data_IF_666438103665
#
_entry.id   IF_666438103665
#
_cell.length_a   1.000
_cell.length_b   1.000
_cell.length_c   1.000
_cell.angle_alpha   90.00
_cell.angle_beta   90.00
_cell.angle_gamma   90.00
#
_symmetry.space_group_name_H-M   'P 1'
#
loop_
_entity.id
_entity.type
_entity.pdbx_description
1 polymer ?
#
# COMPACT_ATOMS: atom_id res chain seq x y z
N UNK A 1 -19.48 15.88 21.41
CA UNK A 1 -18.88 15.58 22.32
C UNK A 1 -17.44 15.88 22.56
N UNK A 2 -16.79 16.61 23.43
CA UNK A 2 -15.27 16.88 23.82
C UNK A 2 -14.57 15.94 24.16
N UNK A 3 -13.58 15.57 22.66
CA UNK A 3 -12.63 14.18 22.53
C UNK A 3 -11.37 14.90 23.79
N UNK A 4 -10.80 13.40 24.15
CA UNK A 4 -10.02 13.58 25.60
C UNK A 4 -9.00 14.06 24.33
N UNK A 5 -8.32 14.23 25.74
CA UNK A 5 -6.48 15.02 25.31
C UNK A 5 -5.66 14.10 24.37
N UNK A 6 -5.98 13.15 24.53
CA UNK A 6 -5.00 11.64 24.19
C UNK A 6 -5.72 11.36 22.20
N UNK A 7 -6.78 11.68 22.87
CA UNK A 7 -7.82 11.81 20.94
C UNK A 7 -7.20 12.82 20.16
N UNK A 8 -7.43 13.98 20.37
CA UNK A 8 -6.58 15.38 19.88
C UNK A 8 -5.39 15.04 19.53
N UNK A 9 -4.68 14.21 20.86
CA UNK A 9 -2.85 14.27 20.28
C UNK A 9 -2.93 13.29 19.12
N UNK A 10 -3.53 12.01 19.32
CA UNK A 10 -3.64 11.18 18.68
C UNK A 10 -3.79 11.95 16.87
N UNK A 11 -4.96 12.14 16.86
CA UNK A 11 -5.93 12.97 15.41
C UNK A 11 -4.54 14.31 15.24
N UNK A 12 -3.93 14.82 15.57
CA UNK A 12 -2.82 15.44 15.09
C UNK A 12 -1.82 14.94 14.13
N UNK A 13 -1.17 13.78 15.03
CA UNK A 13 -0.40 12.91 14.88
C UNK A 13 -0.74 12.62 13.36
N UNK A 14 -2.32 11.70 12.68
CA UNK A 14 -2.34 10.94 12.26
C UNK A 14 -2.68 12.38 11.10
N UNK A 15 -2.82 13.47 11.45
CA UNK A 15 -3.20 14.93 10.71
C UNK A 15 -1.60 15.06 9.89
N UNK A 16 -0.45 15.31 10.53
CA UNK A 16 1.08 15.13 10.57
C UNK A 16 1.05 14.65 9.24
N UNK A 17 1.43 12.69 9.34
CA UNK A 17 1.72 11.61 8.64
C UNK A 17 0.66 11.68 7.46
N UNK A 18 -0.89 11.96 7.79
CA UNK A 18 -1.67 12.30 6.24
C UNK A 18 -0.93 13.27 5.35
N UNK A 19 -0.52 14.58 5.46
CA UNK A 19 -0.17 15.97 5.09
C UNK A 19 1.18 15.40 4.51
N UNK A 20 1.87 14.05 4.64
CA UNK A 20 3.36 13.59 4.33
C UNK A 20 3.10 13.16 2.99
N UNK A 21 2.08 11.77 3.16
CA UNK A 21 1.30 11.01 2.22
C UNK A 21 1.04 11.64 0.77
N UNK A 22 0.91 13.10 0.97
CA UNK A 22 0.31 13.91 -0.29
C UNK A 22 1.25 14.28 -0.83
N UNK A 23 2.51 14.36 -0.54
CA UNK A 23 3.67 14.64 -1.47
C UNK A 23 3.95 13.38 -2.34
N UNK A 24 4.43 14.08 -3.52
CA UNK A 24 5.13 13.08 -4.50
C UNK A 24 5.99 11.91 -4.46
N UNK A 25 5.49 10.80 -4.17
CA UNK A 25 6.29 9.56 -3.68
C UNK A 25 5.71 8.70 -2.81
N UNK A 26 6.84 7.80 -1.73
CA UNK A 26 6.32 6.90 -0.71
C UNK A 26 6.38 7.66 0.88
N UNK A 27 5.59 7.69 1.81
CA UNK A 27 5.81 7.83 2.69
C UNK A 27 5.94 6.65 3.84
N UNK A 28 7.18 6.51 4.70
CA UNK A 28 7.44 5.14 4.86
C UNK A 28 7.68 4.85 6.12
N UNK A 29 6.97 4.36 6.92
CA UNK A 29 6.44 4.14 8.43
C UNK A 29 7.11 2.62 8.99
N UNK A 30 8.00 2.41 9.93
CA UNK A 30 8.17 1.41 10.76
C UNK A 30 7.02 0.96 11.01
N UNK A 31 6.81 -0.57 11.83
CA UNK A 31 6.16 -1.41 12.77
C UNK A 31 5.62 -0.76 14.05
N UNK A 32 6.90 0.29 14.40
CA UNK A 32 6.44 0.81 15.60
C UNK A 32 5.65 2.29 15.39
N UNK A 33 5.40 2.20 14.35
CA UNK A 33 4.56 3.72 13.90
C UNK A 33 5.36 4.82 13.71
N UNK A 34 6.69 5.01 13.45
CA UNK A 34 7.76 5.59 13.84
C UNK A 34 7.84 6.18 11.79
N UNK A 35 7.85 7.27 11.66
CA UNK A 35 8.15 7.83 10.18
C UNK A 35 9.33 7.88 9.85
N UNK A 36 10.24 6.80 8.71
CA UNK A 36 11.45 6.68 8.69
C UNK A 36 11.89 7.89 7.48
N UNK A 37 10.44 7.84 6.20
CA UNK A 37 10.72 8.81 5.06
C UNK A 37 9.35 9.32 4.82
N UNK A 38 9.36 10.04 3.96
CA UNK A 38 8.04 10.61 3.15
C UNK A 38 9.16 11.23 1.54
N UNK A 39 8.27 11.75 0.56
CA UNK A 39 8.78 12.02 -0.62
C UNK A 39 9.66 10.87 -0.92
N UNK A 40 9.77 9.49 -0.53
CA UNK A 40 10.50 8.75 -1.01
C UNK A 40 10.00 8.08 -2.65
N UNK A 41 11.64 7.66 -3.66
CA UNK A 41 11.20 7.23 -4.81
C UNK A 41 11.52 6.02 -4.23
N UNK A 42 10.19 5.11 -4.60
CA UNK A 42 10.29 3.29 -4.38
C UNK A 42 11.30 2.74 -5.93
N UNK A 43 12.47 1.98 -5.73
CA UNK A 43 13.28 1.89 -6.80
C UNK A 43 13.38 0.19 -6.43
N UNK A 44 13.31 -0.37 -7.23
CA UNK A 44 14.08 -1.83 -7.81
C UNK A 44 15.16 -1.76 -7.85
N UNK A 45 15.76 -2.73 -6.24
CA UNK A 45 17.60 -2.66 -6.16
C UNK A 45 18.25 -3.44 -7.34
N UNK A 46 19.27 -2.86 -7.67
CA UNK A 46 20.45 -3.39 -8.91
C UNK A 46 20.28 -5.09 -9.08
N UNK A 47 20.07 -5.66 -9.61
CA UNK A 47 20.01 -7.10 -9.79
C UNK A 47 18.73 -7.61 -9.19
N UNK A 48 18.18 -7.06 -8.90
CA UNK A 48 16.49 -8.07 -8.21
C UNK A 48 15.57 -8.21 -9.73
N UNK A 49 14.87 -9.45 -9.19
CA UNK A 49 13.63 -9.26 -10.29
C UNK A 49 12.95 -8.21 -10.53
N UNK A 50 11.97 -8.38 -11.41
CA UNK A 50 10.63 -7.60 -11.66
C UNK A 50 10.02 -8.06 -11.11
N UNK A 51 8.66 -7.67 -10.34
CA UNK A 51 7.67 -8.42 -10.04
C UNK A 51 6.99 -8.83 -11.27
N UNK A 52 6.76 -10.07 -11.60
CA UNK A 52 5.97 -10.05 -13.18
C UNK A 52 4.71 -10.72 -12.84
N UNK A 53 4.21 -11.47 -11.74
CA UNK A 53 2.70 -11.58 -11.58
C UNK A 53 2.28 -11.26 -10.20
N UNK A 54 1.09 -10.59 -9.47
CA UNK A 54 0.33 -10.68 -8.61
C UNK A 54 -0.97 -11.76 -8.21
N UNK A 55 -1.31 -11.96 -7.34
CA UNK A 55 -2.59 -12.27 -6.78
C UNK A 55 -3.54 -11.08 -6.86
N UNK A 56 -4.48 -10.67 -7.12
CA UNK A 56 -5.58 -9.78 -7.16
C UNK A 56 -6.86 -10.31 -6.32
N UNK A 57 -7.18 -9.75 -5.57
CA UNK A 57 -8.69 -10.14 -4.64
C UNK A 57 -9.33 -9.03 -4.87
N UNK A 58 -10.66 -8.99 -4.54
CA UNK A 58 -11.49 -7.91 -3.84
C UNK A 58 -12.55 -8.71 -2.55
N UNK A 59 -13.13 -7.83 -2.15
CA UNK A 59 -13.88 -8.42 -1.01
C UNK A 59 -15.32 -8.49 -0.94
N UNK A 60 -15.87 -9.00 -2.27
CA UNK A 60 -16.87 -8.61 -2.83
C UNK A 60 -17.57 -10.24 -3.45
N UNK A 61 -18.68 -10.87 -2.63
CA UNK A 61 -19.07 -11.95 -2.66
C UNK A 61 -19.14 -12.97 -3.95
N UNK A 62 -18.41 -14.14 -4.57
CA UNK A 62 -18.72 -15.05 -5.57
C UNK A 62 -17.49 -14.20 -6.47
N UNK A 63 -16.27 -13.56 -6.24
CA UNK A 63 -14.96 -13.13 -7.27
C UNK A 63 -14.11 -14.00 -6.45
N UNK A 64 -13.70 -14.58 -7.51
CA UNK A 64 -12.24 -15.55 -7.77
C UNK A 64 -11.01 -14.38 -7.35
N UNK A 65 -10.05 -15.20 -6.67
CA UNK A 65 -8.82 -14.14 -6.90
C UNK A 65 -8.42 -14.24 -8.39
N UNK A 66 -7.50 -13.63 -8.63
CA UNK A 66 -7.04 -13.66 -10.44
C UNK A 66 -5.89 -13.45 -10.19
N UNK A 67 -4.69 -14.33 -10.95
CA UNK A 67 -3.66 -13.64 -11.25
C UNK A 67 -3.58 -13.07 -12.34
N UNK A 68 -2.81 -12.14 -12.41
CA UNK A 68 -2.50 -10.76 -12.80
C UNK A 68 -0.83 -10.36 -12.92
N UNK A 69 -0.66 -9.66 -14.30
CA UNK A 69 -0.02 -8.71 -14.15
C UNK A 69 0.10 -7.33 -13.56
N UNK A 70 1.13 -7.45 -12.90
CA UNK A 70 1.50 -6.04 -11.83
C UNK A 70 1.12 -4.80 -12.20
N UNK A 71 0.85 -4.52 -13.80
CA UNK A 71 0.58 -3.76 -14.36
C UNK A 71 -1.02 -2.84 -15.03
N UNK A 72 -1.72 -4.13 -14.83
CA UNK A 72 -2.87 -4.56 -13.98
C UNK A 72 -4.01 -4.41 -12.73
N UNK A 73 -3.03 -3.75 -11.28
CA UNK A 73 -2.88 -3.38 -10.62
C UNK A 73 -3.71 -1.71 -10.54
N UNK A 74 -2.92 -1.52 -11.09
CA UNK A 74 -3.43 0.43 -11.69
C UNK A 74 -2.41 1.06 -12.22
N UNK A 75 -2.11 2.31 -11.49
CA UNK A 75 -0.69 3.65 -11.86
C UNK A 75 0.34 3.24 -11.58
N UNK A 76 1.23 4.19 -11.62
CA UNK A 76 2.71 3.51 -11.39
C UNK A 76 3.35 3.70 -9.69
N UNK A 77 2.44 3.91 -8.80
CA UNK A 77 1.95 3.87 -7.20
C UNK A 77 1.90 2.64 -7.11
N UNK A 78 0.87 1.92 -7.58
CA UNK A 78 0.44 0.35 -7.54
C UNK A 78 1.42 -0.42 -7.86
N UNK A 79 2.29 -0.17 -9.25
CA UNK A 79 3.09 -0.90 -9.57
C UNK A 79 4.82 -0.89 -8.51
N UNK A 80 5.03 0.39 -8.05
CA UNK A 80 6.06 0.85 -7.35
C UNK A 80 5.55 -0.63 -6.20
N UNK A 81 4.70 0.20 -5.56
CA UNK A 81 3.79 -1.02 -3.62
C UNK A 81 4.24 -2.35 -4.35
N UNK A 82 3.52 -3.02 -5.32
CA UNK A 82 4.03 -4.23 -5.39
C UNK A 82 5.55 -4.66 -5.37
N UNK A 83 6.63 -3.85 -6.65
CA UNK A 83 7.36 -4.33 -6.39
C UNK A 83 8.32 -4.16 -4.98
N UNK A 84 7.86 -3.16 -4.17
CA UNK A 84 8.29 -3.11 -2.87
C UNK A 84 8.10 -4.08 -1.98
N UNK A 85 6.83 -4.76 -1.90
CA UNK A 85 6.66 -5.52 -1.41
C UNK A 85 7.31 -6.97 -2.01
N UNK A 86 7.23 -7.20 -3.26
CA UNK A 86 8.51 -8.47 -3.64
C UNK A 86 9.51 -8.11 -2.90
N UNK A 87 10.43 -6.97 -3.03
CA UNK A 87 11.85 -6.77 -2.83
C UNK A 87 11.61 -7.16 -1.02
N UNK A 88 10.70 -6.55 -0.92
CA UNK A 88 10.83 -6.59 0.84
C UNK A 88 9.37 -7.47 1.54
N UNK A 89 9.29 -8.57 1.21
CA UNK A 89 7.85 -9.40 1.78
C UNK A 89 7.67 -9.58 3.51
N UNK A 90 8.35 -9.00 4.38
CA UNK A 90 7.88 -8.78 5.44
C UNK A 90 7.29 -7.17 5.45
N UNK A 91 7.10 -6.82 4.45
CA UNK A 91 6.39 -5.43 4.57
C UNK A 91 4.73 -5.68 4.39
N UNK A 92 4.36 -4.33 4.00
CA UNK A 92 2.83 -3.47 3.47
C UNK A 92 3.02 -2.30 3.15
N UNK A 93 2.12 -2.22 1.82
CA UNK A 93 1.86 -1.23 1.02
C UNK A 93 0.65 -0.85 0.75
N UNK A 94 0.00 0.03 0.95
CA UNK A 94 -1.18 0.75 0.91
C UNK A 94 -1.14 2.29 -0.09
N UNK A 95 -2.16 1.94 -1.23
CA UNK A 95 -1.84 2.52 -2.23
C UNK A 95 -3.89 2.97 -2.18
N UNK A 96 -3.88 4.67 -2.33
CA UNK A 96 -5.10 5.28 -2.64
C UNK A 96 -5.14 5.55 -4.30
N UNK A 97 -5.62 5.00 -4.72
CA UNK A 97 -5.81 5.34 -6.41
C UNK A 97 -6.68 6.96 -6.52
N UNK A 98 -6.54 7.15 -7.54
CA UNK A 98 -7.05 8.09 -7.91
C UNK A 98 -8.59 7.76 -8.34
N UNK A 99 -8.53 6.64 -8.99
CA UNK A 99 -9.82 6.31 -9.42
C UNK A 99 -10.71 5.64 -8.07
N UNK A 100 -10.16 6.17 -6.70
CA UNK A 100 -11.15 5.63 -5.60
C UNK A 100 -10.91 4.46 -4.98
N UNK A 101 -10.76 3.57 -5.71
CA UNK A 101 -9.84 2.21 -5.33
C UNK A 101 -8.69 2.16 -4.22
N UNK A 102 -8.58 1.63 -2.90
CA UNK A 102 -7.57 1.47 -2.16
C UNK A 102 -6.78 -0.35 -1.97
N UNK A 103 -5.97 -0.44 -2.57
CA UNK A 103 -5.10 -1.55 -2.44
C UNK A 103 -3.99 -1.63 -1.61
N UNK A 104 -4.66 -3.02 -0.73
CA UNK A 104 -3.24 -3.60 0.43
C UNK A 104 -2.64 -4.66 -0.60
N UNK A 105 -1.43 -4.29 -0.79
CA UNK A 105 -0.22 -5.01 -0.99
C UNK A 105 0.83 -5.82 -0.01
N UNK A 106 0.60 -6.84 0.26
CA UNK A 106 1.27 -7.63 0.98
C UNK A 106 2.10 -8.85 0.17
N UNK A 107 3.19 -9.72 0.58
CA UNK A 107 3.72 -11.10 0.39
C UNK A 107 2.50 -12.00 0.59
N UNK A 108 1.99 -13.03 -0.20
CA UNK A 108 1.50 -13.75 0.48
C UNK A 108 2.72 -15.57 0.28
N UNK A 109 3.06 -16.08 1.53
CA UNK A 109 3.64 -17.27 1.28
C UNK A 109 3.01 -18.16 0.93
N UNK A 110 1.71 -18.40 1.19
CA UNK A 110 1.11 -19.87 0.48
C UNK A 110 0.85 -20.01 -0.98
N UNK A 111 0.89 -18.42 -1.36
CA UNK A 111 0.99 -18.45 -3.42
C UNK A 111 2.51 -18.57 -3.86
N UNK A 112 3.05 -17.60 -3.04
CA UNK A 112 4.68 -17.07 -3.01
C UNK A 112 4.63 -16.52 -4.28
N UNK A 113 4.17 -15.15 -4.06
CA UNK A 113 3.68 -14.01 -4.83
C UNK A 113 3.14 -12.75 -3.70
N UNK A 114 3.33 -11.39 -4.92
CA UNK A 114 2.49 -10.39 -4.19
C UNK A 114 1.22 -10.55 -4.52
N UNK A 115 0.47 -10.31 -3.12
CA UNK A 115 -0.72 -10.25 -2.70
C UNK A 115 -1.36 -8.90 -2.96
N UNK A 116 -2.29 -8.40 -3.70
CA UNK A 116 -3.17 -7.41 -3.96
C UNK A 116 -4.37 -7.31 -3.40
N UNK A 117 -4.66 -7.14 -2.38
CA UNK A 117 -6.20 -6.58 -1.90
C UNK A 117 -6.78 -5.22 -2.15
N UNK A 118 -7.19 -5.26 -3.33
CA UNK A 118 -8.41 -4.06 -3.98
C UNK A 118 -9.59 -3.90 -2.68
N UNK A 119 -9.53 -2.98 -2.00
CA UNK A 119 -10.37 -2.73 -1.23
C UNK A 119 -11.25 -1.85 -2.02
N UNK A 120 -12.86 -2.28 -2.47
CA UNK A 120 -14.02 -0.78 -2.96
C UNK A 120 -14.10 0.15 -1.27
N UNK A 121 -13.27 1.07 -1.44
CA UNK A 121 -13.19 2.15 -0.35
C UNK A 121 -14.23 3.28 -0.73
N UNK A 122 -15.38 2.95 -0.28
CA UNK A 122 -16.02 4.82 -0.40
C UNK A 122 -15.12 5.98 -0.31
N UNK A 123 -14.07 6.45 -0.07
CA UNK A 123 -13.18 7.62 -0.12
C UNK A 123 -14.31 8.47 0.00
N UNK A 124 -15.07 8.92 1.15
CA UNK A 124 -16.44 9.97 1.17
C UNK A 124 -15.58 10.79 2.26
#
# INVERSE_FOLDING_TARGET
RSSSPWQNGLSREIDSIAGLTAIDGATVISDKHELLAFGTKIIRPLGNEMVDKILLTEPIIGTEAVTADPANSGGTRHLAAAQFVYDQRDSLALVASQDGHFTVFTWSPCENMVHAHRVDALLV
#
